data_IF_838001684838
#
_entry.id   IF_838001684838
#
_cell.length_a   1.000
_cell.length_b   1.000
_cell.length_c   1.000
_cell.angle_alpha   90.00
_cell.angle_beta   90.00
_cell.angle_gamma   90.00
#
_symmetry.space_group_name_H-M   'P 1'
#
loop_
_entity.id
_entity.type
_entity.pdbx_description
1 polymer ?
#
# COMPACT_ATOMS: atom_id res chain seq x y z
N UNK A 1 13.52 9.28 -16.95
CA UNK A 1 13.52 8.12 -16.46
C UNK A 1 12.26 7.22 -17.31
N UNK A 2 12.88 5.77 -17.26
CA UNK A 2 11.94 4.89 -17.76
C UNK A 2 11.58 3.95 -16.62
N UNK A 3 10.48 4.35 -16.17
CA UNK A 3 10.26 3.55 -14.61
C UNK A 3 9.02 2.85 -14.90
N UNK A 4 9.60 1.43 -14.47
CA UNK A 4 8.37 -0.02 -14.72
C UNK A 4 7.55 0.29 -13.02
N UNK A 5 6.43 0.04 -13.54
CA UNK A 5 5.80 -0.35 -12.28
C UNK A 5 4.85 -1.65 -12.31
N UNK A 6 4.96 -2.35 -11.26
CA UNK A 6 4.03 -3.27 -11.07
C UNK A 6 2.56 -3.28 -10.33
N UNK A 7 1.54 -3.84 -10.77
CA UNK A 7 0.35 -3.30 -10.23
C UNK A 7 -0.17 -1.98 -10.48
N UNK A 8 0.42 -1.13 -11.68
CA UNK A 8 -0.27 -0.17 -12.48
C UNK A 8 -1.58 0.33 -12.28
N UNK A 9 -2.61 -0.89 -12.75
CA UNK A 9 -4.08 -0.77 -12.47
C UNK A 9 -4.72 -0.77 -11.18
N UNK A 10 -3.87 -1.00 -10.72
CA UNK A 10 -4.30 -1.17 -8.77
C UNK A 10 -4.29 0.52 -8.29
N UNK A 11 -4.95 0.16 -7.07
CA UNK A 11 -5.37 1.65 -6.19
C UNK A 11 -4.05 3.14 -6.42
N UNK A 12 -2.68 2.16 -5.77
CA UNK A 12 -1.51 3.11 -5.55
C UNK A 12 -0.62 3.30 -6.75
N UNK A 13 -0.87 1.79 -7.90
CA UNK A 13 -0.36 1.75 -9.39
C UNK A 13 -0.54 2.99 -10.29
N UNK A 14 -2.25 3.54 -10.02
CA UNK A 14 -2.97 4.57 -10.78
C UNK A 14 -2.42 6.09 -10.20
N UNK A 15 -2.78 6.13 -9.35
CA UNK A 15 -1.78 7.45 -8.31
C UNK A 15 -0.15 7.39 -8.75
N UNK A 16 0.38 6.93 -8.28
CA UNK A 16 1.94 6.24 -9.05
C UNK A 16 2.26 6.87 -10.63
N UNK A 17 1.37 6.13 -11.77
CA UNK A 17 1.32 5.98 -12.74
C UNK A 17 0.98 7.46 -13.18
N UNK A 18 0.11 7.96 -13.13
CA UNK A 18 -0.31 9.49 -13.28
C UNK A 18 0.72 10.59 -12.98
N UNK A 19 1.22 10.55 -11.98
CA UNK A 19 2.65 11.50 -10.85
C UNK A 19 3.62 11.25 -11.44
N UNK A 20 4.32 10.18 -12.15
CA UNK A 20 5.10 9.89 -12.61
C UNK A 20 5.82 10.43 -14.63
N UNK A 21 4.08 10.55 -14.92
CA UNK A 21 3.97 10.91 -16.47
C UNK A 21 3.65 12.09 -16.38
N UNK A 22 3.10 12.83 -15.22
CA UNK A 22 2.92 14.33 -15.06
C UNK A 22 4.31 14.85 -14.58
N UNK A 23 5.14 14.16 -14.10
CA UNK A 23 6.91 14.62 -14.11
C UNK A 23 7.71 14.44 -15.49
N UNK A 24 6.91 13.79 -16.38
CA UNK A 24 7.81 13.83 -17.82
C UNK A 24 8.54 12.27 -17.67
N UNK A 25 8.26 11.59 -17.19
CA UNK A 25 8.80 10.46 -17.19
C UNK A 25 8.04 9.28 -18.02
N UNK A 26 8.76 8.64 -18.46
CA UNK A 26 8.29 7.37 -19.32
C UNK A 26 7.89 6.49 -18.51
N UNK A 27 6.55 5.90 -18.54
CA UNK A 27 6.06 4.62 -17.73
C UNK A 27 5.81 3.83 -17.91
N UNK A 28 6.08 2.67 -17.71
CA UNK A 28 5.83 1.46 -18.29
C UNK A 28 5.05 0.36 -17.36
N UNK A 29 4.00 -0.22 -17.76
CA UNK A 29 2.88 -0.77 -16.69
C UNK A 29 3.36 -2.08 -17.11
N UNK A 30 3.45 -2.61 -15.86
CA UNK A 30 3.57 -4.15 -15.68
C UNK A 30 2.28 -5.01 -15.18
N UNK A 31 1.14 -5.19 -15.95
CA UNK A 31 -0.20 -5.52 -15.80
C UNK A 31 -0.33 -7.21 -16.41
N UNK A 32 -1.31 -7.58 -15.58
CA UNK A 32 -2.02 -9.30 -16.00
C UNK A 32 -2.86 -8.69 -17.59
N UNK A 33 -3.30 -7.73 -18.19
CA UNK A 33 -3.91 -7.13 -19.52
C UNK A 33 -3.68 -6.00 -19.60
N UNK A 34 -3.45 -5.63 -20.68
CA UNK A 34 -3.26 -4.15 -21.62
C UNK A 34 -4.23 -3.60 -21.78
N UNK A 35 -5.48 -4.63 -21.70
CA UNK A 35 -6.94 -4.19 -21.80
C UNK A 35 -7.50 -3.11 -20.68
N UNK A 36 -6.64 -3.41 -19.84
CA UNK A 36 -7.00 -2.67 -18.31
C UNK A 36 -6.39 -1.34 -18.10
N UNK A 37 -5.36 -0.98 -19.58
CA UNK A 37 -5.28 0.34 -19.19
C UNK A 37 -5.81 0.75 -20.21
N UNK A 38 -6.60 2.28 -20.21
CA UNK A 38 -6.90 3.02 -21.10
C UNK A 38 -6.02 4.39 -21.00
N UNK A 39 -5.30 4.42 -22.42
CA UNK A 39 -4.71 5.86 -22.70
C UNK A 39 -3.22 6.12 -21.91
N UNK A 40 -2.42 5.28 -23.03
CA UNK A 40 -0.69 5.40 -22.76
C UNK A 40 -0.05 4.41 -22.33
N UNK A 41 0.98 4.11 -22.31
CA UNK A 41 2.27 3.33 -21.95
C UNK A 41 2.17 1.97 -22.39
N UNK A 42 3.32 1.88 -22.57
CA UNK A 42 3.93 0.96 -22.81
C UNK A 42 3.47 -0.62 -21.71
N UNK A 43 3.25 -1.10 -22.34
CA UNK A 43 2.85 -2.31 -21.56
C UNK A 43 3.27 -3.61 -21.64
N UNK A 44 3.58 -4.23 -20.61
CA UNK A 44 4.29 -5.57 -20.08
C UNK A 44 3.50 -6.68 -19.40
N UNK A 45 3.60 -7.80 -20.29
CA UNK A 45 2.83 -8.93 -19.12
C UNK A 45 3.45 -8.79 -17.78
N UNK A 46 2.70 -9.07 -16.88
CA UNK A 46 3.44 -9.72 -15.56
C UNK A 46 2.05 -10.36 -14.96
N UNK A 47 2.39 -11.05 -14.15
CA UNK A 47 1.82 -11.97 -13.04
C UNK A 47 2.88 -12.43 -11.75
N UNK A 48 1.95 -12.12 -10.54
CA UNK A 48 3.06 -11.96 -9.15
C UNK A 48 3.58 -13.27 -9.18
N UNK A 49 2.77 -14.96 -9.94
CA UNK A 49 3.21 -16.19 -9.63
C UNK A 49 3.95 -15.98 -10.67
N UNK A 50 4.36 -15.56 -11.86
CA UNK A 50 5.23 -15.67 -12.84
C UNK A 50 6.22 -14.68 -13.01
N UNK A 51 6.67 -14.14 -12.57
CA UNK A 51 7.60 -12.64 -12.73
C UNK A 51 8.67 -12.89 -14.01
N UNK A 52 8.15 -11.58 -14.85
CA UNK A 52 9.13 -11.69 -16.42
C UNK A 52 10.52 -12.14 -15.97
N UNK A 53 11.24 -12.18 -16.79
CA UNK A 53 13.23 -12.47 -17.05
C UNK A 53 13.60 -11.44 -17.01
N UNK A 54 14.68 -10.73 -16.66
CA UNK A 54 15.51 -9.43 -16.71
C UNK A 54 15.16 -9.20 -17.75
N UNK A 55 15.13 -9.72 -19.20
CA UNK A 55 15.14 -8.83 -20.60
C UNK A 55 14.44 -7.88 -20.34
N UNK A 56 12.77 -7.73 -19.30
CA UNK A 56 11.53 -7.08 -19.50
C UNK A 56 12.30 -6.13 -18.27
N UNK A 57 13.06 -5.69 -18.09
CA UNK A 57 13.58 -4.42 -16.89
C UNK A 57 14.70 -4.31 -17.36
N UNK A 58 15.88 -4.43 -18.67
CA UNK A 58 16.88 -4.21 -18.83
C UNK A 58 17.31 -2.79 -19.68
N UNK A 59 15.78 -2.43 -19.74
CA UNK A 59 16.01 -0.66 -20.06
C UNK A 59 15.30 0.46 -19.39
N UNK A 60 15.16 -0.12 -17.79
CA UNK A 60 14.07 0.12 -16.90
C UNK A 60 15.74 1.22 -16.30
N UNK A 61 15.33 2.59 -15.81
CA UNK A 61 16.18 3.58 -15.01
C UNK A 61 15.59 3.01 -13.30
N UNK A 62 13.60 2.49 -12.85
CA UNK A 62 14.01 2.39 -11.80
C UNK A 62 12.70 1.02 -12.18
N UNK A 63 12.52 0.77 -10.95
CA UNK A 63 11.23 -0.12 -10.90
C UNK A 63 10.59 -0.41 -8.93
N UNK A 64 9.08 0.17 -9.66
CA UNK A 64 8.11 0.13 -8.06
C UNK A 64 7.27 -1.12 -8.33
N UNK A 65 7.66 -1.58 -7.44
CA UNK A 65 6.39 -3.02 -6.94
C UNK A 65 5.96 -2.76 -6.35
N UNK A 66 4.48 -2.73 -7.01
CA UNK A 66 3.19 -2.32 -6.23
C UNK A 66 2.34 -3.44 -6.07
N UNK A 67 2.44 -4.57 -6.89
CA UNK A 67 1.15 -5.70 -7.13
C UNK A 67 1.77 -6.66 -5.95
N UNK A 68 0.18 -6.97 -5.67
CA UNK A 68 -0.08 -7.74 -4.07
C UNK A 68 -0.75 -8.30 -4.81
N UNK A 69 -1.50 -9.31 -4.39
CA UNK A 69 -2.96 -10.40 -3.75
C UNK A 69 -3.15 -10.49 -2.93
N UNK A 70 -4.10 -9.37 -2.73
CA UNK A 70 -4.94 -8.91 -1.80
C UNK A 70 -5.89 -10.29 -1.03
N UNK A 71 -6.17 -11.25 -2.21
CA UNK A 71 -7.40 -12.46 -2.26
C UNK A 71 -6.86 -13.45 -1.44
N UNK A 72 -5.66 -13.32 -1.15
CA UNK A 72 -4.94 -14.90 -0.45
C UNK A 72 -5.37 -15.00 0.75
N UNK A 73 -5.69 -15.45 1.03
CA UNK A 73 -5.91 -15.82 2.83
C UNK A 73 -4.95 -16.72 3.64
N UNK A 74 -4.43 -17.66 2.70
CA UNK A 74 -3.59 -18.67 3.66
C UNK A 74 -2.06 -18.91 3.69
N UNK A 75 -1.76 -18.97 4.77
CA UNK A 75 0.25 -18.42 4.52
C UNK A 75 0.60 -19.29 3.52
N UNK A 76 0.36 -20.14 3.14
CA UNK A 76 0.85 -21.39 1.96
C UNK A 76 0.86 -20.17 0.56
N UNK A 77 -0.25 -19.40 0.37
CA UNK A 77 -0.53 -18.90 -1.09
C UNK A 77 -0.05 -17.65 -0.72
N UNK A 78 -0.20 -16.97 0.57
CA UNK A 78 0.49 -15.78 0.81
C UNK A 78 2.07 -16.08 0.29
N UNK A 79 2.96 -16.90 1.02
CA UNK A 79 4.17 -16.61 1.04
C UNK A 79 4.46 -17.65 -0.74
N UNK A 80 3.84 -17.90 -1.36
CA UNK A 80 3.83 -18.83 -2.53
C UNK A 80 3.95 -17.78 -3.66
N UNK A 81 2.75 -17.36 -3.61
CA UNK A 81 2.77 -16.01 -4.39
C UNK A 81 3.20 -14.88 -4.34
N UNK A 82 2.85 -14.39 -2.65
CA UNK A 82 3.34 -12.70 -3.09
C UNK A 82 4.57 -12.23 -2.84
N UNK A 83 4.84 -13.37 -0.96
CA UNK A 83 6.67 -13.28 -0.74
C UNK A 83 7.21 -13.95 -2.23
N UNK A 84 7.60 -15.28 -2.39
CA UNK A 84 8.04 -15.67 -3.42
C UNK A 84 8.08 -15.19 -5.08
N UNK A 85 7.00 -14.43 -5.52
CA UNK A 85 6.73 -13.72 -7.02
C UNK A 85 7.21 -12.22 -6.56
N UNK A 86 7.45 -11.78 -5.23
CA UNK A 86 8.01 -10.25 -5.11
C UNK A 86 9.15 -10.26 -5.25
N UNK A 87 10.16 -11.62 -4.57
CA UNK A 87 11.86 -11.81 -4.26
C UNK A 87 12.08 -12.31 -5.73
N UNK A 88 11.51 -12.87 -6.51
CA UNK A 88 11.91 -13.67 -7.56
C UNK A 88 11.47 -12.17 -8.75
N UNK A 89 10.68 -11.04 -8.70
CA UNK A 89 10.60 -10.30 -9.37
C UNK A 89 11.80 -9.03 -9.29
N UNK A 90 11.96 -8.36 -7.68
CA UNK A 90 13.31 -8.03 -7.67
C UNK A 90 14.27 -8.53 -7.72
N UNK A 91 14.81 -9.95 -7.19
CA UNK A 91 15.65 -10.50 -7.90
C UNK A 91 16.44 -10.23 -9.38
N UNK A 92 15.36 -10.48 -10.03
CA UNK A 92 15.45 -10.19 -11.64
C UNK A 92 15.82 -9.21 -12.20
N UNK A 93 14.94 -8.00 -11.74
CA UNK A 93 15.38 -6.33 -11.79
C UNK A 93 16.74 -6.30 -11.42
N UNK A 94 16.71 -6.33 -10.56
CA UNK A 94 18.65 -6.28 -9.32
C UNK A 94 19.64 -6.97 -10.96
N UNK A 95 19.68 -8.31 -10.97
CA UNK A 95 20.07 -8.69 -12.29
C UNK A 95 20.12 -8.20 -13.81
N UNK A 96 19.25 -7.86 -13.77
CA UNK A 96 19.30 -6.70 -15.37
C UNK A 96 20.00 -5.03 -14.98
N UNK A 97 20.44 -5.22 -14.01
CA UNK A 97 20.80 -3.91 -13.71
C UNK A 97 20.16 -2.52 -13.58
N UNK A 98 18.63 -2.81 -13.07
CA UNK A 98 17.65 -1.81 -12.27
C UNK A 98 17.93 -1.19 -11.33
N UNK A 99 18.61 0.20 -11.63
CA UNK A 99 19.46 0.79 -10.70
C UNK A 99 18.75 1.42 -9.58
N UNK A 100 17.27 1.66 -9.39
CA UNK A 100 16.27 2.31 -8.55
C UNK A 100 15.38 0.77 -8.35
N UNK A 101 15.45 0.00 -7.59
CA UNK A 101 14.09 -0.55 -6.67
C UNK A 101 13.90 -0.11 -5.53
N UNK A 102 11.86 -0.17 -5.93
CA UNK A 102 11.41 0.58 -4.59
C UNK A 102 10.26 -0.30 -4.59
N UNK A 103 10.80 -0.99 -3.49
CA UNK A 103 9.05 -1.79 -3.01
C UNK A 103 7.88 -1.08 -2.11
N UNK A 104 6.83 -1.39 -2.54
CA UNK A 104 5.71 -0.53 -1.79
C UNK A 104 5.23 -1.66 -0.55
N UNK A 105 5.64 -1.05 0.18
CA UNK A 105 5.31 -1.77 1.97
C UNK A 105 4.24 -1.14 2.47
N UNK A 106 3.99 -1.34 3.98
CA UNK A 106 2.99 -1.11 4.44
C UNK A 106 3.26 -0.22 5.98
N UNK A 107 2.96 0.31 6.39
CA UNK A 107 2.70 0.51 8.12
C UNK A 107 2.46 -0.52 8.72
N UNK A 108 2.11 -2.02 8.77
CA UNK A 108 1.62 -3.32 9.39
C UNK A 108 3.34 -3.70 8.99
N UNK A 109 3.99 -3.79 8.08
CA UNK A 109 5.04 -4.42 8.68
C UNK A 109 5.69 -3.48 9.28
N UNK A 110 6.01 -4.31 10.35
CA UNK A 110 6.95 -4.09 11.64
C UNK A 110 7.27 -4.99 12.48
N UNK A 111 8.31 -4.86 13.25
CA UNK A 111 9.00 -6.14 13.82
C UNK A 111 7.91 -6.35 15.01
N UNK A 112 7.80 -7.68 14.90
CA UNK A 112 6.98 -8.30 16.27
C UNK A 112 5.51 -8.15 15.72
N UNK A 113 5.15 -7.30 14.64
CA UNK A 113 3.44 -7.91 13.74
C UNK A 113 3.27 -9.64 13.63
N UNK A 114 1.92 -9.30 14.20
CA UNK A 114 1.43 -10.99 14.40
C UNK A 114 0.18 -10.95 13.02
N UNK A 115 0.23 -9.65 12.31
CA UNK A 115 -0.62 -9.90 11.09
C UNK A 115 0.09 -10.24 10.02
N UNK A 116 -0.31 -11.55 9.22
CA UNK A 116 0.16 -12.53 7.78
C UNK A 116 1.02 -11.46 6.88
N UNK A 117 -0.29 -10.25 6.40
CA UNK A 117 0.23 -9.64 5.60
C UNK A 117 1.55 -8.47 5.65
N UNK A 118 1.53 -8.08 7.70
CA UNK A 118 2.74 -7.65 7.34
C UNK A 118 3.61 -8.29 7.47
N UNK A 119 4.02 -9.45 8.33
CA UNK A 119 4.91 -10.35 7.92
C UNK A 119 5.80 -11.03 6.93
N UNK A 120 4.64 -10.68 5.39
CA UNK A 120 4.40 -10.92 4.05
C UNK A 120 5.27 -9.97 3.46
N UNK A 121 4.57 -8.89 4.07
CA UNK A 121 5.61 -7.55 3.83
C UNK A 121 7.09 -7.08 4.46
N UNK A 122 7.14 -7.48 5.30
CA UNK A 122 8.74 -7.62 5.96
C UNK A 122 9.87 -8.96 5.66
N UNK A 123 9.20 -9.97 5.11
CA UNK A 123 9.99 -10.60 4.19
C UNK A 123 10.46 -10.25 3.35
N UNK A 124 9.57 -9.30 2.36
CA UNK A 124 9.98 -8.78 0.74
C UNK A 124 10.81 -7.17 0.92
N UNK A 125 10.50 -6.59 2.08
CA UNK A 125 11.51 -5.71 2.51
C UNK A 125 13.05 -5.70 2.74
N UNK A 126 12.86 -7.29 3.28
CA UNK A 126 14.60 -7.82 3.49
C UNK A 126 15.09 -7.66 2.45
N UNK A 127 14.47 -8.27 1.54
CA UNK A 127 15.37 -9.16 0.02
C UNK A 127 15.13 -7.54 -0.83
N UNK A 128 14.46 -6.90 -0.77
CA UNK A 128 14.88 -5.49 -1.38
C UNK A 128 15.85 -4.68 -0.75
N UNK A 129 16.16 -5.01 0.37
CA UNK A 129 17.36 -4.01 1.12
C UNK A 129 18.34 -5.14 0.76
N UNK A 130 18.79 -6.36 0.79
CA UNK A 130 19.70 -7.04 0.67
C UNK A 130 20.09 -6.71 -1.18
N UNK A 131 19.22 -6.05 -1.89
CA UNK A 131 19.81 -5.55 -2.94
C UNK A 131 20.14 -4.72 -3.54
N UNK A 132 19.71 -3.42 -2.19
CA UNK A 132 20.23 -1.92 -2.36
C UNK A 132 18.85 -1.67 -2.57
N UNK A 133 17.66 -1.78 -2.80
CA UNK A 133 16.46 -1.56 -2.74
C UNK A 133 15.93 -0.88 -1.91
N UNK A 134 14.65 0.52 -1.91
CA UNK A 134 13.86 0.68 -0.63
C UNK A 134 12.84 0.26 -0.43
N UNK A 135 12.44 0.20 0.53
CA UNK A 135 11.17 0.10 1.59
C UNK A 135 10.57 1.11 1.30
N UNK A 136 9.43 1.35 0.89
CA UNK A 136 8.19 2.34 1.40
C UNK A 136 7.19 1.94 1.85
N UNK A 137 6.57 1.88 3.45
CA UNK A 137 5.63 1.80 4.22
C UNK A 137 4.50 2.86 3.83
N UNK A 138 4.13 2.74 3.01
CA UNK A 138 2.30 3.50 2.92
C UNK A 138 1.56 3.25 4.63
N UNK A 139 1.15 4.70 4.71
CA UNK A 139 -0.06 4.32 5.49
C UNK A 139 -1.36 4.27 4.93
N UNK A 140 -2.39 4.44 6.01
CA UNK A 140 -3.71 5.02 5.36
C UNK A 140 -3.80 5.10 3.99
N UNK A 141 -3.46 5.20 2.59
CA UNK A 141 -3.93 6.14 1.71
C UNK A 141 -5.58 6.56 1.54
N UNK A 142 -5.50 7.74 1.44
CA UNK A 142 -6.64 8.52 1.15
C UNK A 142 -6.58 9.70 0.28
N UNK A 143 -7.79 10.19 -0.26
CA UNK A 143 -7.97 10.66 -1.49
C UNK A 143 -8.93 10.47 -2.22
N UNK A 144 -9.21 11.37 -3.49
CA UNK A 144 -10.72 11.76 -4.41
C UNK A 144 -10.74 10.36 -4.80
N UNK A 145 -9.30 9.13 -5.17
CA UNK A 145 -9.32 7.94 -5.58
C UNK A 145 -10.79 7.20 -4.93
N UNK A 146 -10.38 7.06 -3.03
CA UNK A 146 -11.55 6.41 -2.15
C UNK A 146 -10.50 4.82 -2.73
N UNK A 147 -9.49 4.41 -3.41
CA UNK A 147 -9.31 3.04 -3.06
C UNK A 147 -8.79 2.14 -1.95
N UNK A 148 -8.37 1.17 -2.31
CA UNK A 148 -8.05 0.33 -0.95
C UNK A 148 -8.60 0.30 0.35
N UNK A 149 -7.79 0.05 1.45
CA UNK A 149 -8.62 0.19 2.85
C UNK A 149 -9.53 1.54 3.21
N UNK A 150 -9.10 2.65 2.77
CA UNK A 150 -9.81 4.03 3.17
C UNK A 150 -11.02 3.63 2.36
N UNK A 151 -11.48 3.36 1.08
CA UNK A 151 -12.29 3.31 0.37
C UNK A 151 -13.30 1.78 0.72
N UNK A 152 -12.99 0.94 1.31
CA UNK A 152 -13.49 0.07 2.09
C UNK A 152 -14.45 0.47 3.79
N UNK A 153 -13.43 1.35 4.13
CA UNK A 153 -13.82 2.31 5.57
C UNK A 153 -14.62 2.92 4.80
N UNK A 154 -14.89 3.93 3.84
CA UNK A 154 -15.40 4.63 3.39
C UNK A 154 -17.15 3.93 3.00
N UNK A 155 -17.23 2.73 2.64
CA UNK A 155 -18.61 2.18 2.19
C UNK A 155 -18.68 1.50 3.49
N UNK A 156 -18.31 0.79 5.02
CA UNK A 156 -18.72 1.24 5.89
C UNK A 156 -19.57 2.22 6.52
N UNK A 157 -19.22 3.33 6.36
CA UNK A 157 -19.94 4.57 7.44
C UNK A 157 -21.16 4.24 6.71
N UNK A 158 -21.25 3.67 5.30
CA UNK A 158 -22.74 3.65 4.56
C UNK A 158 -24.09 3.30 5.47
N UNK A 159 -23.23 2.16 6.33
CA UNK A 159 -24.42 1.38 6.91
C UNK A 159 -25.28 2.27 7.75
N UNK A 160 -26.48 1.73 7.95
CA UNK A 160 -27.50 2.57 8.96
C UNK A 160 -26.71 2.61 10.38
N UNK A 161 -26.27 2.07 11.00
CA UNK A 161 -25.28 1.29 12.06
C UNK A 161 -23.92 1.09 11.62
N UNK A 162 -22.78 1.87 11.99
CA UNK A 162 -21.22 0.98 11.80
C UNK A 162 -20.94 0.52 12.66
N UNK A 163 -20.32 -0.91 12.72
CA UNK A 163 -19.57 -1.80 13.47
C UNK A 163 -18.05 -1.31 13.63
N UNK A 164 -17.97 -0.36 14.55
CA UNK A 164 -16.69 -0.11 15.11
C UNK A 164 -15.21 -0.93 15.83
N UNK A 165 -14.68 -1.43 14.75
CA UNK A 165 -13.70 -2.60 15.42
C UNK A 165 -12.33 -2.29 15.70
N UNK A 166 -11.44 -2.00 16.49
CA UNK A 166 -10.34 -1.09 17.04
C UNK A 166 -10.96 0.55 17.09
N UNK A 167 -12.48 0.79 17.80
CA UNK A 167 -12.46 1.93 18.08
C UNK A 167 -11.75 3.22 19.21
N UNK A 168 -10.38 2.49 19.82
CA UNK A 168 -9.49 2.90 20.55
C UNK A 168 -8.39 3.34 19.97
N UNK A 169 -7.66 2.44 18.60
CA UNK A 169 -6.81 2.40 18.01
C UNK A 169 -6.73 3.83 17.04
N UNK A 170 -5.20 3.79 16.95
CA UNK A 170 -5.06 4.92 15.90
C UNK A 170 -4.55 4.28 14.05
N UNK A 171 -4.62 5.30 13.58
CA UNK A 171 -3.99 4.85 11.80
C UNK A 171 -3.23 6.48 11.64
N UNK A 172 -2.12 5.76 10.88
CA UNK A 172 -1.09 7.19 10.53
C UNK A 172 -1.58 6.97 8.61
N UNK A 173 -2.04 8.27 8.43
CA UNK A 173 -2.61 8.36 7.54
C UNK A 173 -1.79 9.23 5.97
N UNK A 174 -1.93 8.64 5.35
CA UNK A 174 -0.80 9.13 3.94
C UNK A 174 -2.15 9.85 3.24
N UNK A 175 -2.44 11.07 2.20
CA UNK A 175 -2.84 11.30 1.65
C UNK A 175 -2.12 11.09 -0.18
N UNK A 176 -3.25 10.77 -0.84
CA UNK A 176 -2.27 10.23 -2.30
C UNK A 176 -1.83 10.82 -2.61
N UNK A 177 -2.25 12.90 -3.21
CA UNK A 177 -1.44 13.05 -3.71
C UNK A 177 0.72 13.63 -3.31
N UNK A 178 -0.16 13.08 -1.63
CA UNK A 178 1.49 13.30 -0.93
C UNK A 178 2.46 11.95 -1.30
N UNK A 179 1.87 11.15 -1.45
CA UNK A 179 2.29 9.86 -1.16
C UNK A 179 2.60 9.97 -3.29
N UNK A 180 2.04 10.04 -3.96
CA UNK A 180 2.81 10.61 -5.08
C UNK A 180 3.91 11.33 -5.00
N UNK A 181 3.65 12.47 -4.75
CA UNK A 181 4.80 13.40 -4.82
C UNK A 181 6.10 13.33 -3.92
N UNK A 182 5.61 12.11 -2.61
CA UNK A 182 6.81 11.44 -2.17
C UNK A 182 7.74 10.25 -3.06
N UNK A 183 6.98 9.58 -3.48
CA UNK A 183 7.36 8.25 -4.18
C UNK A 183 8.26 9.24 -5.33
N UNK A 184 7.76 10.04 -5.97
CA UNK A 184 8.34 11.04 -7.21
C UNK A 184 9.91 11.14 -6.72
N UNK A 185 10.44 11.91 -5.76
CA UNK A 185 11.26 12.81 -4.92
C UNK A 185 11.64 11.40 -4.68
N UNK A 186 11.27 10.24 -3.98
CA UNK A 186 12.22 8.97 -3.62
C UNK A 186 13.06 8.35 -4.68
N UNK A 187 11.86 8.03 -6.04
CA UNK A 187 12.75 7.75 -7.20
C UNK A 187 13.75 8.23 -8.13
N UNK A 188 13.64 9.73 -7.99
CA UNK A 188 14.53 10.28 -8.80
C UNK A 188 16.39 10.50 -7.68
N UNK A 189 15.95 10.77 -6.28
CA UNK A 189 17.26 10.80 -5.43
C UNK A 189 18.08 10.20 -5.36
N UNK A 190 19.26 10.67 -5.63
CA UNK A 190 20.73 9.67 -5.75
C UNK A 190 21.03 9.54 -3.89
N UNK A 191 20.26 10.17 -3.31
CA UNK A 191 20.67 10.31 -1.34
C UNK A 191 20.36 8.41 -1.12
N UNK A 192 21.30 8.46 -0.19
CA UNK A 192 21.02 6.89 0.63
C UNK A 192 19.48 7.14 1.56
N UNK A 193 18.52 6.65 1.43
CA UNK A 193 17.66 6.49 2.08
C UNK A 193 17.34 5.39 3.30
N UNK A 194 17.21 5.51 4.75
CA UNK A 194 16.80 4.73 5.43
C UNK A 194 16.08 3.54 5.00
N UNK A 195 15.99 2.57 5.74
CA UNK A 195 15.34 1.27 4.83
C UNK A 195 14.76 0.70 6.65
N UNK A 196 13.36 0.71 6.50
CA UNK A 196 12.56 1.03 5.42
C UNK A 196 11.91 2.73 5.26
N UNK A 197 11.40 3.42 4.92
CA UNK A 197 10.93 4.60 5.00
C UNK A 197 9.70 4.56 5.20
N UNK A 198 8.83 5.69 6.26
CA UNK A 198 7.08 5.64 6.19
C UNK A 198 6.51 6.75 5.52
N UNK A 199 5.82 6.18 4.54
CA UNK A 199 5.10 7.07 3.81
C UNK A 199 3.53 7.69 4.85
N UNK A 200 3.82 8.46 5.75
CA UNK A 200 2.27 8.86 6.57
C UNK A 200 2.54 10.19 7.06
N UNK A 201 1.61 10.92 7.33
CA UNK A 201 1.53 11.72 8.46
C UNK A 201 2.10 11.41 9.86
N UNK A 202 3.34 11.81 10.29
CA UNK A 202 3.59 11.46 11.45
C UNK A 202 2.32 11.30 12.97
N UNK A 203 1.69 12.32 12.72
CA UNK A 203 0.45 12.25 13.95
C UNK A 203 -0.33 11.17 13.40
N UNK A 204 -0.79 10.24 14.66
CA UNK A 204 -1.64 9.44 14.33
C UNK A 204 -2.96 9.72 15.01
N UNK A 205 -4.09 9.30 14.10
CA UNK A 205 -5.28 9.53 13.36
C UNK A 205 -5.93 8.82 14.58
N UNK A 206 -6.68 8.81 15.76
CA UNK A 206 -8.14 8.22 16.41
C UNK A 206 -8.89 7.57 15.52
N UNK A 207 -8.97 6.16 15.42
CA UNK A 207 -9.66 5.72 14.44
C UNK A 207 -10.65 5.79 14.42
N UNK A 208 -11.64 6.18 15.68
CA UNK A 208 -13.19 6.70 15.95
C UNK A 208 -13.51 8.19 15.04
N UNK A 209 -12.07 9.24 14.93
CA UNK A 209 -12.52 10.64 14.64
C UNK A 209 -12.40 10.44 12.95
N UNK A 210 -11.32 8.97 12.78
CA UNK A 210 -11.21 9.38 11.02
C UNK A 210 -12.13 8.51 10.53
N UNK A 211 -13.29 7.67 11.20
CA UNK A 211 -14.14 6.76 10.74
C UNK A 211 -15.41 8.11 10.91
N UNK A 212 -15.43 8.79 11.71
CA UNK A 212 -16.78 10.63 11.68
C UNK A 212 -16.15 11.36 10.72
N UNK A 213 -15.02 12.15 10.39
CA UNK A 213 -14.33 12.52 9.32
C UNK A 213 -14.78 12.02 8.03
N UNK A 214 -14.81 10.38 7.51
CA UNK A 214 -15.52 9.85 6.75
C UNK A 214 -16.41 9.79 6.39
N UNK A 215 -17.32 9.39 7.15
CA UNK A 215 -19.12 10.00 7.26
C UNK A 215 -19.64 11.37 6.75
N UNK A 216 -18.64 12.21 7.89
CA UNK A 216 -18.76 13.09 7.51
C UNK A 216 -18.47 14.09 5.69
N UNK A 217 -17.64 13.35 5.38
CA UNK A 217 -17.18 14.04 3.52
C UNK A 217 -18.28 13.26 2.63
N UNK A 218 -19.08 12.42 3.17
CA UNK A 218 -20.27 12.02 2.48
C UNK A 218 -21.56 12.69 2.75
N UNK A 219 -21.83 13.77 3.67
CA UNK A 219 -22.71 14.48 4.11
C UNK A 219 -23.23 13.42 5.22
N UNK A 220 -23.01 12.54 6.23
CA UNK A 220 -23.60 11.47 7.19
C UNK A 220 -23.15 11.85 8.39
N UNK A 221 -23.93 11.47 9.38
CA UNK A 221 -23.35 11.41 10.56
C UNK A 221 -23.17 10.32 11.20
N UNK A 222 -21.80 9.54 11.27
CA UNK A 222 -21.81 8.51 11.89
C UNK A 222 -22.48 7.82 13.41
N UNK A 223 -23.00 7.14 12.81
CA UNK A 223 -23.54 6.16 13.99
C UNK A 223 -22.79 4.63 13.93
N UNK A 224 -22.18 4.83 15.26
CA UNK A 224 -20.78 3.46 15.69
C UNK A 224 -21.49 2.88 17.08
N UNK A 225 -21.22 1.78 16.81
CA UNK A 225 -21.44 0.99 18.05
C UNK A 225 -20.08 0.06 17.70
N UNK A 226 -19.17 0.19 18.97
CA UNK A 226 -18.12 -0.37 19.48
C UNK A 226 -18.26 -2.24 19.01
N UNK A 227 -17.04 -2.66 18.47
CA UNK A 227 -17.58 -4.25 18.41
C UNK A 227 -16.03 -4.76 18.82
N UNK A 228 -16.19 -5.56 19.79
CA UNK A 228 -14.78 -6.49 20.08
C UNK A 228 -14.03 -6.95 19.07
N UNK A 229 -13.11 -7.01 18.69
CA UNK A 229 -12.41 -7.67 17.59
C UNK A 229 -12.12 -8.84 18.01
N UNK A 230 -11.99 -9.72 19.12
CA UNK A 230 -11.56 -11.08 19.07
C UNK A 230 -12.63 -11.87 18.66
N UNK A 231 -14.22 -11.92 18.62
CA UNK A 231 -15.57 -12.83 18.11
C UNK A 231 -15.17 -11.94 16.38
N UNK A 232 -15.14 -10.96 16.20
CA UNK A 232 -15.54 -10.91 14.55
C UNK A 232 -13.86 -11.44 13.76
N UNK A 233 -13.24 -10.95 14.51
CA UNK A 233 -12.06 -11.92 13.77
C UNK A 233 -11.95 -13.39 14.16
N UNK A 234 -12.52 -13.80 15.04
CA UNK A 234 -12.98 -15.61 14.72
C UNK A 234 -14.08 -15.89 13.81
N UNK A 235 -14.97 -14.93 13.54
CA UNK A 235 -16.46 -15.35 12.46
C UNK A 235 -15.57 -15.44 11.45
N UNK A 236 -14.59 -14.17 10.98
CA UNK A 236 -13.86 -13.71 10.11
C UNK A 236 -12.87 -15.23 9.44
N UNK A 237 -12.50 -15.78 10.31
CA UNK A 237 -11.42 -16.97 10.19
C UNK A 237 -12.21 -17.87 9.59
N UNK A 238 -13.64 -18.44 10.19
CA UNK A 238 -14.41 -19.50 9.95
C UNK A 238 -15.13 -19.38 8.28
N UNK A 239 -15.60 -17.92 8.37
CA UNK A 239 -15.98 -17.95 6.88
C UNK A 239 -14.82 -17.87 5.36
N UNK A 240 -13.17 -17.38 6.56
CA UNK A 240 -12.50 -17.70 5.06
C UNK A 240 -12.24 -19.18 4.85
N UNK A 241 -11.94 -20.45 6.05
CA UNK A 241 -11.59 -21.18 6.01
C UNK A 241 -12.87 -21.98 5.34
N UNK A 242 -14.07 -21.68 5.23
CA UNK A 242 -15.22 -21.99 4.26
C UNK A 242 -15.55 -21.32 2.77
N UNK A 243 -14.45 -20.57 2.64
CA UNK A 243 -14.00 -19.35 1.42
C UNK A 243 -15.02 -18.83 1.06
N UNK A 244 -15.73 -18.60 2.17
CA UNK A 244 -17.08 -17.50 2.03
C UNK A 244 -15.82 -15.64 2.15
N UNK A 245 -16.38 -15.53 0.75
CA UNK A 245 -15.57 -13.99 0.45
C UNK A 245 -16.49 -12.74 1.26
N UNK A 246 -16.13 -12.18 1.94
CA UNK A 246 -15.98 -11.03 2.56
C UNK A 246 -15.53 -9.89 2.66
N UNK A 247 -16.14 -8.71 2.59
CA UNK A 247 -15.19 -7.68 2.32
C UNK A 247 -14.15 -6.90 3.57
N UNK A 248 -13.84 -7.99 4.07
CA UNK A 248 -12.82 -7.60 5.30
C UNK A 248 -12.53 -9.59 5.43
N UNK A 249 -11.53 -9.09 6.12
CA UNK A 249 -10.42 -10.17 6.07
C UNK A 249 -10.38 -10.44 7.78
N UNK A 250 -10.05 -11.60 8.39
CA UNK A 250 -9.62 -11.69 9.85
C UNK A 250 -8.26 -11.13 9.67
N UNK A 251 -7.10 -11.10 9.17
CA UNK A 251 -5.74 -10.08 8.99
C UNK A 251 -6.03 -8.93 8.98
N UNK A 252 -7.15 -8.46 8.54
CA UNK A 252 -6.99 -6.72 8.36
C UNK A 252 -7.48 -6.29 9.68
N UNK A 253 -8.92 -6.87 10.56
CA UNK A 253 -8.82 -6.45 11.90
C UNK A 253 -7.65 -6.33 12.54
N UNK A 254 -6.86 -7.21 12.59
CA UNK A 254 -5.23 -6.95 13.44
C UNK A 254 -4.30 -5.99 13.16
N UNK A 255 -4.82 -5.65 11.66
CA UNK A 255 -3.76 -4.14 11.08
C UNK A 255 -4.67 -3.28 11.88
N UNK A 256 -6.18 -3.33 11.71
CA UNK A 256 -7.09 -2.17 12.41
C UNK A 256 -6.80 -1.97 14.09
N UNK A 257 -6.51 -2.59 14.93
CA UNK A 257 -6.43 -2.99 16.41
C UNK A 257 -5.37 -2.74 16.62
N UNK A 258 -3.72 -3.16 16.05
CA UNK A 258 -2.44 -3.10 16.58
C UNK A 258 -1.80 -2.52 15.57
N UNK A 259 -1.69 -1.09 15.19
CA UNK A 259 -0.96 -0.43 14.56
C UNK A 259 0.03 -0.57 14.78
N UNK A 260 1.19 0.29 13.71
CA UNK A 260 2.56 0.94 14.10
C UNK A 260 2.68 1.45 15.11
N UNK A 261 3.69 2.04 15.81
CA UNK A 261 3.64 2.98 16.91
C UNK A 261 4.15 4.61 16.26
N UNK A 262 5.00 4.35 15.57
CA UNK A 262 6.02 5.64 14.87
C UNK A 262 6.08 5.14 13.28
N UNK A 263 6.27 6.66 12.30
CA UNK A 263 6.37 6.24 11.13
C UNK A 263 7.99 6.41 10.70
N UNK A 264 8.69 4.87 10.16
CA UNK A 264 10.15 5.11 9.78
C UNK A 264 10.77 6.27 9.18
N UNK A 265 11.91 6.69 9.56
CA UNK A 265 12.52 7.51 8.49
C UNK A 265 12.18 8.85 8.33
N UNK A 266 11.60 9.87 8.84
CA UNK A 266 11.07 10.98 8.90
C UNK A 266 12.04 12.04 8.88
N UNK A 267 12.62 11.72 9.39
CA UNK A 267 14.63 13.24 9.40
C UNK A 267 14.53 12.84 7.63
N UNK A 268 14.88 11.47 7.20
CA UNK A 268 15.35 11.70 5.65
C UNK A 268 14.18 12.32 4.65
N UNK A 269 13.21 12.08 5.11
CA UNK A 269 11.75 12.54 4.05
C UNK A 269 12.20 14.01 4.61
N UNK A 270 12.45 14.45 5.18
CA UNK A 270 11.95 16.38 5.71
C UNK A 270 13.43 16.58 4.97
N UNK A 271 14.67 15.93 4.95
CA UNK A 271 15.42 16.78 4.18
C UNK A 271 15.67 16.83 2.16
N UNK A 272 14.62 15.68 2.50
CA UNK A 272 14.27 15.64 0.89
C UNK A 272 12.80 16.66 0.28
N UNK A 273 12.76 17.20 1.40
CA UNK A 273 11.68 17.94 1.40
C UNK A 273 10.10 17.60 1.31
N UNK A 274 9.95 16.42 1.66
CA UNK A 274 8.75 15.64 1.30
C UNK A 274 7.96 15.65 3.10
N UNK A 275 6.56 16.20 3.07
CA UNK A 275 6.05 16.18 4.03
C UNK A 275 4.56 15.85 3.98
N UNK A 276 3.75 15.04 4.88
CA UNK A 276 2.50 14.81 4.92
C UNK A 276 1.33 15.35 5.55
N UNK A 277 0.36 16.11 5.03
CA UNK A 277 -0.53 16.64 5.16
C UNK A 277 -1.53 15.73 6.22
N UNK A 278 -1.67 16.10 7.66
CA UNK A 278 -2.87 16.56 8.57
C UNK A 278 -3.80 15.76 7.93
N UNK A 279 -4.81 14.80 8.51
CA UNK A 279 -5.79 13.99 7.81
C UNK A 279 -6.82 15.15 8.44
N UNK A 280 -7.94 15.68 7.50
CA UNK A 280 -8.96 16.49 7.82
C UNK A 280 -10.13 16.51 6.84
N UNK A 281 -11.25 17.37 6.72
CA UNK A 281 -12.33 17.07 6.07
C UNK A 281 -11.81 17.69 4.58
N UNK A 282 -11.11 19.09 4.56
CA UNK A 282 -10.69 19.92 3.52
C UNK A 282 -9.63 18.82 2.77
N UNK A 283 -9.63 17.81 2.96
CA UNK A 283 -8.30 16.90 2.77
C UNK A 283 -9.44 15.87 2.06
N UNK A 284 -10.77 15.57 2.25
CA UNK A 284 -11.67 14.94 1.64
C UNK A 284 -13.17 15.06 0.53
N UNK A 285 -12.33 16.18 0.25
CA UNK A 285 -13.41 17.09 -0.55
C UNK A 285 -12.44 17.40 -2.10
N UNK A 286 -11.59 17.39 -1.82
CA UNK A 286 -10.65 17.76 -3.30
C UNK A 286 -10.61 16.26 -4.11
#
# INVERSE_FOLDING_TARGET
>A
MRIGITGANGYVGTILRAAFAEQGHEVIAFVRSAAAMVGVVECRPYEIERPPSGAAFSDLDALIHSAWDLTLVSVGDVWGVNVSGSQHLLGNAADAGVRRIIFISSMSAYEGTRQLYGQAKLACERTASSLGGVSTRLGLVYGPGWGGMAGALRKLTNLPVTPLIGARSHQFTAHEADVAAAMVRIAESDMPLPEPVGLANPEPVPFRWLMKEIAASQGRTLRAVPVPWQPVSGFLKVAEALHVRLPFRSDSVLGLVKPTVEVPGLERLKELGIEFRSFGQSCLQN
#
